data_IF_024422573024
#
_entry.id   IF_024422573024
#
_cell.length_a   1.000
_cell.length_b   1.000
_cell.length_c   1.000
_cell.angle_alpha   90.00
_cell.angle_beta   90.00
_cell.angle_gamma   90.00
#
_symmetry.space_group_name_H-M   'P 1'
#
loop_
_entity.id
_entity.type
_entity.pdbx_description
1 polymer ?
#
# COMPACT_ATOMS: atom_id res chain seq x y z
N UNK A 1 20.08 9.98 15.07
CA UNK A 1 20.27 8.97 14.89
C UNK A 1 21.62 8.70 14.25
N UNK A 2 22.52 7.54 14.53
CA UNK A 2 23.70 7.16 14.13
C UNK A 2 23.78 5.64 13.55
N UNK A 3 24.39 5.23 12.93
CA UNK A 3 24.95 3.87 12.28
C UNK A 3 26.50 3.71 12.30
N UNK A 4 26.87 2.21 11.97
CA UNK A 4 28.08 2.42 11.24
C UNK A 4 27.80 2.44 9.97
N UNK A 5 29.56 2.35 9.28
CA UNK A 5 29.29 2.35 8.02
C UNK A 5 28.93 0.49 7.54
N UNK A 6 29.28 -0.10 8.18
CA UNK A 6 28.77 -1.81 8.01
C UNK A 6 27.63 -2.05 8.17
N UNK A 7 26.36 -0.97 8.98
CA UNK A 7 25.06 -1.21 9.03
C UNK A 7 24.63 -2.67 9.68
N UNK A 8 25.63 -2.58 10.83
CA UNK A 8 25.00 -3.54 11.80
C UNK A 8 24.45 -3.04 12.55
N UNK A 9 24.00 -1.68 12.93
CA UNK A 9 23.54 -1.60 14.10
C UNK A 9 22.62 -0.45 14.16
N UNK A 10 21.63 0.75 14.54
CA UNK A 10 21.39 1.52 14.57
C UNK A 10 21.37 2.51 15.86
N UNK A 11 21.28 3.20 16.30
CA UNK A 11 20.94 4.03 17.52
C UNK A 11 20.49 5.38 17.20
N UNK A 12 19.02 5.46 18.03
CA UNK A 12 18.28 6.40 18.04
C UNK A 12 18.12 6.86 19.31
N UNK A 13 18.32 8.66 19.50
CA UNK A 13 18.15 9.45 20.68
C UNK A 13 16.60 10.02 20.87
N UNK A 14 16.02 9.72 21.48
CA UNK A 14 14.61 10.02 22.00
C UNK A 14 14.46 11.59 22.02
N UNK A 15 13.49 12.09 21.92
CA UNK A 15 13.39 13.66 22.02
C UNK A 15 12.55 13.62 23.55
N UNK A 16 13.75 14.76 24.32
CA UNK A 16 12.98 14.64 25.45
C UNK A 16 11.65 15.57 25.57
N UNK A 17 11.49 16.39 24.66
CA UNK A 17 9.80 16.70 24.53
C UNK A 17 8.86 15.57 24.26
N UNK A 18 9.49 14.96 23.63
CA UNK A 18 8.37 13.55 23.44
C UNK A 18 7.33 12.90 24.63
N UNK A 19 6.20 13.02 24.09
CA UNK A 19 5.05 12.36 25.35
C UNK A 19 4.07 11.99 24.93
N UNK A 20 3.53 10.55 25.51
CA UNK A 20 1.85 10.16 25.00
C UNK A 20 0.75 11.71 25.67
N UNK A 21 -0.24 11.17 25.38
CA UNK A 21 -1.50 11.82 25.60
C UNK A 21 -1.59 12.27 27.13
N UNK A 22 -1.58 10.98 28.13
CA UNK A 22 -1.13 11.11 29.13
C UNK A 22 -0.11 11.96 29.92
N UNK A 23 0.48 12.71 29.13
CA UNK A 23 1.96 13.42 29.60
C UNK A 23 2.70 13.05 30.38
N UNK A 24 2.89 11.84 30.06
CA UNK A 24 3.71 10.62 30.08
C UNK A 24 5.28 10.82 29.41
N UNK A 25 6.62 10.78 29.68
CA UNK A 25 7.36 11.07 28.40
C UNK A 25 7.32 9.67 27.97
N UNK A 26 7.94 9.32 26.17
CA UNK A 26 8.55 8.59 25.31
C UNK A 26 9.46 8.00 25.98
N UNK A 27 9.83 6.83 26.24
CA UNK A 27 10.99 6.43 27.35
C UNK A 27 12.14 4.81 26.15
N UNK A 28 13.24 4.67 26.03
CA UNK A 28 13.94 3.58 25.75
C UNK A 28 12.74 2.39 25.69
N UNK A 29 12.09 1.90 27.64
CA UNK A 29 11.67 1.36 27.62
C UNK A 29 10.15 1.06 27.08
N UNK A 30 9.38 2.15 26.49
CA UNK A 30 8.33 2.00 25.74
C UNK A 30 8.57 1.32 24.28
N UNK A 31 9.98 1.55 23.48
CA UNK A 31 10.46 1.87 21.94
C UNK A 31 10.65 -0.05 22.24
N UNK A 32 11.56 -0.08 23.15
CA UNK A 32 11.75 -1.90 23.30
C UNK A 32 10.05 -2.75 23.74
N UNK A 33 9.62 -2.17 24.64
CA UNK A 33 8.43 -2.86 24.42
C UNK A 33 7.94 -3.40 23.37
N UNK A 34 7.46 -2.16 22.70
CA UNK A 34 6.79 -2.03 21.14
C UNK A 34 7.68 -2.70 20.08
N UNK A 35 8.85 -3.19 20.14
CA UNK A 35 9.57 -3.69 19.07
C UNK A 35 9.22 -5.61 19.45
N UNK A 36 9.41 -5.82 20.92
CA UNK A 36 8.91 -7.33 20.90
C UNK A 36 7.71 -7.48 21.39
N UNK A 37 6.92 -6.89 21.07
CA UNK A 37 5.34 -7.12 21.38
C UNK A 37 4.95 -7.21 19.84
N UNK A 38 5.24 -6.19 18.42
CA UNK A 38 4.87 -5.83 17.45
C UNK A 38 5.26 -7.57 16.99
N UNK A 39 6.84 -8.27 17.15
CA UNK A 39 7.51 -9.06 16.75
C UNK A 39 6.51 -10.53 17.24
N UNK A 40 6.23 -10.44 18.69
CA UNK A 40 5.18 -11.22 19.12
C UNK A 40 3.62 -11.46 18.84
N UNK A 41 2.87 -10.09 18.41
CA UNK A 41 1.64 -10.88 18.53
C UNK A 41 1.49 -10.72 16.55
N UNK A 42 2.70 -10.08 15.36
CA UNK A 42 2.15 -10.15 14.68
C UNK A 42 3.11 -10.80 12.99
N UNK A 43 3.18 -11.68 12.95
CA UNK A 43 3.46 -12.37 12.30
C UNK A 43 4.14 -11.47 10.74
N UNK A 44 3.61 -10.81 10.32
CA UNK A 44 4.30 -9.90 9.16
C UNK A 44 5.40 -9.25 10.11
N UNK A 45 5.33 -8.41 11.16
CA UNK A 45 6.05 -8.04 11.67
C UNK A 45 7.04 -8.77 12.61
N UNK A 46 6.89 -9.80 12.74
CA UNK A 46 7.94 -10.55 12.94
C UNK A 46 8.64 -11.23 11.76
N UNK A 47 8.10 -11.54 10.93
CA UNK A 47 9.55 -11.45 9.44
C UNK A 47 9.64 -10.30 9.52
N UNK A 48 9.21 -8.60 9.14
CA UNK A 48 9.82 -7.67 8.70
C UNK A 48 11.05 -7.50 9.71
N UNK A 49 10.85 -7.91 10.66
CA UNK A 49 12.22 -7.44 12.10
C UNK A 49 12.83 -8.68 12.13
N UNK A 50 12.72 -9.73 11.21
CA UNK A 50 13.46 -10.69 11.77
C UNK A 50 15.46 -10.74 11.68
N UNK A 51 15.53 -9.72 10.97
CA UNK A 51 16.88 -9.39 10.95
C UNK A 51 17.57 -8.87 12.13
N UNK A 52 16.65 -7.89 13.09
CA UNK A 52 16.85 -7.24 14.15
C UNK A 52 16.96 -8.32 15.62
N UNK A 53 17.83 -8.76 16.20
CA UNK A 53 18.47 -9.48 16.96
C UNK A 53 18.10 -8.95 18.30
N UNK A 54 18.05 -7.66 18.65
CA UNK A 54 18.53 -6.97 20.16
C UNK A 54 18.21 -5.65 20.09
N UNK A 55 17.18 -5.16 20.93
CA UNK A 55 16.89 -3.57 20.95
C UNK A 55 17.61 -3.67 22.99
N UNK A 56 18.54 -2.47 22.68
CA UNK A 56 18.61 -2.00 24.28
C UNK A 56 19.03 -0.37 24.64
N UNK A 57 18.22 -0.43 25.67
CA UNK A 57 18.78 0.83 26.31
C UNK A 57 20.15 1.20 26.39
N UNK A 58 20.83 1.97 25.94
CA UNK A 58 22.29 2.36 26.11
C UNK A 58 22.31 3.86 27.21
N UNK A 59 21.76 4.00 27.57
CA UNK A 59 21.39 5.36 28.53
C UNK A 59 21.19 6.43 27.53
N UNK A 60 21.11 7.92 28.74
CA UNK A 60 20.74 9.04 28.13
C UNK A 60 20.00 8.90 27.33
N UNK A 61 18.55 8.57 27.12
CA UNK A 61 17.61 8.49 25.62
C UNK A 61 17.61 8.14 24.82
N UNK A 62 18.78 6.76 24.58
CA UNK A 62 19.32 5.97 23.73
C UNK A 62 19.28 4.53 23.22
N UNK A 63 18.19 3.98 22.40
CA UNK A 63 17.58 3.19 21.89
C UNK A 63 18.66 2.61 20.64
N UNK A 64 19.55 1.38 21.35
CA UNK A 64 20.33 0.93 20.26
C UNK A 64 19.55 -0.44 19.22
N UNK A 65 19.31 -0.36 18.45
CA UNK A 65 19.19 -2.12 17.68
C UNK A 65 20.66 -2.57 17.20
N UNK A 66 20.76 -3.98 17.33
CA UNK A 66 21.40 -4.90 16.65
C UNK A 66 20.83 -5.75 15.48
N UNK A 67 21.66 -6.01 14.60
CA UNK A 67 21.46 -6.40 12.69
C UNK A 67 22.38 -7.93 12.88
N UNK A 68 21.78 -9.21 12.40
CA UNK A 68 22.61 -9.90 12.56
C UNK A 68 23.21 -9.73 10.58
N UNK A 69 22.33 -9.28 10.05
CA UNK A 69 23.28 -8.56 8.48
C UNK A 69 24.07 -7.18 8.91
N UNK A 70 24.81 -7.43 7.85
CA UNK A 70 25.92 -6.33 7.58
C UNK A 70 25.28 -5.73 6.26
N UNK A 71 25.65 -4.22 5.85
CA UNK A 71 25.69 -3.77 4.33
C UNK A 71 23.90 -3.30 3.77
N UNK A 72 22.92 -3.91 4.66
CA UNK A 72 22.00 -3.62 4.57
C UNK A 72 21.00 -2.21 4.32
N UNK A 73 21.49 -0.88 4.39
CA UNK A 73 20.90 0.64 4.48
C UNK A 73 19.38 0.48 4.97
N UNK A 74 18.81 -0.28 4.55
CA UNK A 74 17.14 0.12 4.91
C UNK A 74 16.65 -0.63 6.22
N UNK A 75 17.93 -1.46 6.89
CA UNK A 75 17.55 -1.83 8.57
C UNK A 75 17.12 -0.40 9.61
N UNK A 76 18.09 0.44 9.45
CA UNK A 76 18.42 1.65 10.01
C UNK A 76 16.96 2.57 9.85
N UNK A 77 16.25 2.48 8.55
CA UNK A 77 15.12 3.33 8.11
C UNK A 77 13.78 2.22 8.35
N UNK A 78 14.25 1.51 8.30
CA UNK A 78 12.91 0.06 9.16
C UNK A 78 12.74 0.18 10.35
N UNK A 79 13.39 0.36 11.24
CA UNK A 79 13.74 0.65 12.52
C UNK A 79 12.85 2.56 13.04
N UNK A 80 13.07 2.72 12.22
CA UNK A 80 12.27 4.33 12.12
C UNK A 80 11.26 4.33 11.83
N UNK A 81 10.33 3.53 11.47
CA UNK A 81 9.03 3.39 11.11
C UNK A 81 8.22 2.61 12.42
N UNK A 82 9.24 2.32 13.23
CA UNK A 82 8.40 1.42 14.83
C UNK A 82 7.29 2.27 15.56
N UNK A 83 5.72 1.41 15.14
CA UNK A 83 4.97 2.34 16.19
C UNK A 83 4.97 2.16 17.64
N UNK A 84 5.29 3.29 18.31
CA UNK A 84 5.89 3.29 20.12
C UNK A 84 4.31 3.24 21.05
N UNK A 85 4.29 1.98 22.04
CA UNK A 85 2.92 1.81 22.62
C UNK A 85 3.36 2.19 23.62
N UNK A 86 2.79 3.36 24.74
CA UNK A 86 2.79 3.25 26.29
C UNK A 86 2.80 2.26 26.72
N UNK A 87 4.30 1.33 27.11
CA UNK A 87 4.16 0.03 27.97
C UNK A 87 3.34 0.38 29.22
N UNK A 88 3.74 1.25 29.99
CA UNK A 88 2.80 1.94 31.23
C UNK A 88 1.33 1.68 31.11
N UNK A 89 0.61 1.85 29.73
CA UNK A 89 -0.55 1.55 29.60
C UNK A 89 -1.19 0.34 29.55
N UNK A 90 0.13 -0.38 28.32
CA UNK A 90 -0.45 -1.59 27.90
C UNK A 90 -0.30 -2.79 28.97
N UNK A 91 0.27 -2.44 30.33
CA UNK A 91 0.60 -3.71 31.24
C UNK A 91 -0.13 -2.85 32.28
N UNK A 92 -0.87 -2.26 32.41
CA UNK A 92 -2.02 -1.95 33.68
C UNK A 92 -3.50 -2.20 32.85
N UNK A 93 -4.26 -2.50 34.04
CA UNK A 93 -5.51 -3.22 33.81
C UNK A 93 -6.70 -2.35 33.39
N UNK A 94 -7.23 -2.79 32.38
CA UNK A 94 -8.45 -2.31 31.47
C UNK A 94 -9.15 -1.64 32.77
N UNK A 95 -10.23 -0.72 32.25
CA UNK A 95 -11.06 0.01 32.81
C UNK A 95 -12.44 -1.27 32.97
N UNK A 96 -12.01 -2.70 32.80
CA UNK A 96 -13.02 -3.90 33.89
C UNK A 96 -12.18 -4.24 34.72
N UNK A 97 -10.89 -3.85 34.70
CA UNK A 97 -10.06 -4.15 35.96
C UNK A 97 -9.33 -5.97 35.39
N UNK A 98 -9.10 -6.05 34.59
CA UNK A 98 -8.16 -7.04 33.55
C UNK A 98 -7.22 -6.52 33.01
N UNK A 99 -6.02 -7.36 32.32
CA UNK A 99 -4.77 -6.80 31.62
C UNK A 99 -5.13 -6.89 30.63
N UNK A 100 -4.85 -5.51 29.82
CA UNK A 100 -4.81 -5.37 28.56
C UNK A 100 -4.17 -6.09 27.97
N UNK A 101 -4.84 -6.76 26.67
CA UNK A 101 -3.96 -7.85 25.54
C UNK A 101 -4.05 -6.76 24.17
N UNK A 102 -2.59 -7.11 23.95
CA UNK A 102 -2.42 -5.65 22.77
C UNK A 102 -3.25 -7.23 21.09
N UNK A 103 -3.63 -8.70 21.67
CA UNK A 103 -3.81 -9.27 20.88
C UNK A 103 -5.43 -9.15 20.68
N UNK A 104 -5.99 -8.48 21.75
CA UNK A 104 -7.35 -8.56 21.29
C UNK A 104 -8.11 -7.31 21.35
N UNK A 105 -8.62 -7.02 20.14
CA UNK A 105 -9.90 -5.94 19.34
C UNK A 105 -10.30 -5.21 21.47
N UNK A 106 -10.24 -3.79 21.50
CA UNK A 106 -10.69 -3.37 22.40
C UNK A 106 -11.92 -2.35 22.22
N UNK A 107 -12.53 -1.32 22.70
CA UNK A 107 -13.30 -0.27 22.82
C UNK A 107 -12.99 1.08 23.65
N UNK A 108 -11.73 0.81 24.11
CA UNK A 108 -11.25 1.50 25.20
C UNK A 108 -10.24 1.76 24.57
N UNK A 109 -10.24 3.90 24.53
CA UNK A 109 -9.42 4.27 23.42
C UNK A 109 -7.74 4.46 24.12
N UNK A 110 -7.33 3.86 23.02
CA UNK A 110 -5.70 3.99 23.42
C UNK A 110 -4.99 4.97 23.86
N UNK A 111 -4.04 5.07 24.67
CA UNK A 111 -3.02 6.44 24.63
C UNK A 111 -2.02 6.72 23.52
N UNK A 112 -2.11 7.43 22.95
CA UNK A 112 -1.58 7.48 21.91
C UNK A 112 -0.07 9.09 21.66
N UNK A 113 0.29 9.67 20.68
CA UNK A 113 1.30 10.29 21.40
C UNK A 113 1.90 11.66 19.83
N UNK A 114 0.51 11.10 18.46
CA UNK A 114 0.47 11.77 17.86
C UNK A 114 -0.34 13.27 17.95
N UNK A 115 -0.87 13.78 16.68
CA UNK A 115 -1.47 15.42 16.92
C UNK A 115 -3.01 15.25 17.09
N UNK A 116 -3.59 13.91 17.10
CA UNK A 116 -5.09 14.17 17.25
C UNK A 116 -5.07 12.76 18.23
N UNK A 117 -5.77 12.96 19.10
CA UNK A 117 -6.41 11.82 19.98
C UNK A 117 -8.09 11.82 19.85
N UNK A 118 -8.47 10.27 20.00
CA UNK A 118 -10.06 9.80 20.31
C UNK A 118 -10.61 10.74 21.10
N UNK A 119 -11.89 11.41 21.19
CA UNK A 119 -12.76 12.55 21.88
C UNK A 119 -14.08 11.76 21.96
N UNK A 120 -14.41 11.07 21.12
CA UNK A 120 -15.82 10.22 21.49
C UNK A 120 -15.62 9.06 19.94
N UNK A 121 -16.91 8.36 20.26
CA UNK A 121 -16.80 7.28 19.15
C UNK A 121 -18.28 6.84 19.18
N UNK A 122 -18.75 5.93 18.42
CA UNK A 122 -20.00 5.16 18.39
C UNK A 122 -19.46 3.75 18.06
N UNK A 123 -19.65 2.65 18.19
CA UNK A 123 -18.98 1.71 17.86
C UNK A 123 -19.75 1.11 16.30
N UNK A 124 -19.41 0.91 15.52
CA UNK A 124 -19.81 0.98 13.81
C UNK A 124 -20.55 2.18 13.49
N UNK A 125 -20.65 3.62 14.21
CA UNK A 125 -21.17 4.18 13.54
C UNK A 125 -20.12 5.57 13.00
N UNK A 126 -19.75 5.90 13.72
CA UNK A 126 -18.26 6.73 14.19
C UNK A 126 -17.13 6.71 14.96
N UNK A 127 -16.02 7.80 14.27
CA UNK A 127 -15.20 7.92 15.74
C UNK A 127 -14.54 9.40 15.21
N UNK A 128 -14.78 10.14 16.36
CA UNK A 128 -14.46 11.68 16.20
C UNK A 128 -13.11 11.76 16.95
N UNK A 129 -11.99 12.56 16.57
CA UNK A 129 -10.63 12.59 17.24
C UNK A 129 -10.63 14.11 17.30
N UNK A 130 -10.41 14.70 18.73
CA UNK A 130 -9.63 16.34 18.79
C UNK A 130 -8.39 16.59 18.67
N UNK A 131 -7.92 17.50 18.16
CA UNK A 131 -6.56 18.05 18.05
C UNK A 131 -6.33 17.87 18.98
N UNK A 132 -4.80 17.58 19.63
CA UNK A 132 -4.05 17.78 20.54
C UNK A 132 -3.20 19.24 20.69
N UNK A 133 -3.63 20.33 21.36
CA UNK A 133 -3.24 21.74 21.34
C UNK A 133 -1.90 22.15 21.78
N UNK A 134 -1.23 20.66 22.61
CA UNK A 134 -0.38 21.33 23.34
C UNK A 134 0.63 19.92 22.84
N UNK A 135 0.58 19.29 21.28
CA UNK A 135 1.46 18.57 20.86
C UNK A 135 2.61 19.03 21.04
N UNK A 136 3.16 17.91 21.42
CA UNK A 136 5.21 18.15 21.68
C UNK A 136 5.66 18.21 20.22
N UNK A 137 5.17 17.82 19.58
CA UNK A 137 6.00 17.75 18.03
C UNK A 137 5.55 19.19 17.09
N UNK A 138 4.57 20.07 17.07
CA UNK A 138 3.77 21.02 16.49
C UNK A 138 4.56 22.02 16.10
N UNK A 139 5.86 22.36 16.90
CA UNK A 139 7.01 23.30 16.12
C UNK A 139 8.44 22.95 15.96
N UNK A 140 8.20 21.32 15.36
CA UNK A 140 8.90 20.60 14.55
C UNK A 140 9.35 21.29 13.15
N UNK A 141 10.12 21.18 12.31
CA UNK A 141 10.20 21.70 10.98
C UNK A 141 9.25 20.70 9.98
N UNK A 142 9.25 19.75 10.65
CA UNK A 142 8.78 18.65 9.77
C UNK A 142 6.81 18.36 9.55
N UNK A 143 6.50 19.19 10.83
CA UNK A 143 4.93 19.10 11.40
C UNK A 143 4.50 20.71 11.25
N UNK A 144 5.11 21.72 11.15
CA UNK A 144 4.24 23.25 11.03
C UNK A 144 3.76 23.07 9.57
N UNK A 145 2.83 23.78 9.84
CA UNK A 145 1.63 24.11 9.03
C UNK A 145 0.64 22.48 8.63
N UNK A 146 0.65 21.32 9.58
CA UNK A 146 0.06 20.50 9.50
C UNK A 146 -0.93 20.40 10.63
N UNK A 147 -2.12 19.49 10.63
CA UNK A 147 -3.09 19.20 11.48
C UNK A 147 -3.62 20.56 12.17
N UNK A 148 -4.25 21.03 10.74
CA UNK A 148 -5.02 22.53 11.09
C UNK A 148 -6.08 22.21 11.55
N UNK A 149 -6.94 21.22 11.47
CA UNK A 149 -8.64 20.75 11.53
C UNK A 149 -8.20 20.56 13.33
N UNK A 150 -9.52 20.96 13.77
CA UNK A 150 -9.35 20.84 15.34
C UNK A 150 -10.21 19.41 15.61
N UNK A 151 -11.14 19.12 14.88
CA UNK A 151 -11.94 17.62 14.87
C UNK A 151 -11.75 17.24 13.52
N UNK A 152 -11.36 15.94 13.39
CA UNK A 152 -11.44 15.29 12.58
C UNK A 152 -12.64 13.62 12.77
N UNK A 153 -13.73 13.77 11.88
CA UNK A 153 -14.59 12.93 12.30
C UNK A 153 -14.95 11.50 10.54
N UNK A 154 -15.12 10.56 11.28
CA UNK A 154 -15.11 9.63 10.25
C UNK A 154 -16.36 8.78 10.94
N UNK A 155 -17.89 8.87 9.83
CA UNK A 155 -18.74 8.33 9.61
C UNK A 155 -18.91 6.73 9.40
N UNK A 156 -19.56 5.66 9.78
CA UNK A 156 -19.28 4.24 8.94
C UNK A 156 -20.72 3.85 8.61
N UNK A 157 -20.87 3.45 6.98
CA UNK A 157 -21.98 2.98 6.69
C UNK A 157 -21.91 2.11 6.03
N UNK A 158 -22.63 0.87 6.16
CA UNK A 158 -22.82 -0.07 5.69
C UNK A 158 -22.35 -1.00 3.86
N UNK A 159 -23.06 0.32 3.16
CA UNK A 159 -22.69 0.15 1.83
C UNK A 159 -22.23 1.91 1.27
N UNK A 160 -21.78 1.70 -0.06
CA UNK A 160 -21.07 3.10 -0.98
C UNK A 160 -21.88 3.74 -0.73
N UNK A 161 -23.27 3.32 -1.69
CA UNK A 161 -24.19 4.19 -1.98
C UNK A 161 -24.68 4.89 -0.75
N UNK A 162 -25.39 4.81 0.25
CA UNK A 162 -25.66 4.79 1.44
C UNK A 162 -24.50 5.99 1.45
N UNK A 163 -23.45 6.08 1.82
CA UNK A 163 -22.17 6.92 2.33
C UNK A 163 -22.53 7.92 1.37
N UNK A 164 -22.18 7.96 -0.46
CA UNK A 164 -22.65 8.79 -1.21
C UNK A 164 -23.75 9.73 -1.09
N UNK A 165 -25.07 8.79 -1.11
CA UNK A 165 -26.07 9.80 -0.51
C UNK A 165 -26.07 11.23 0.93
N UNK A 166 -25.30 10.25 1.69
CA UNK A 166 -24.86 11.21 2.94
C UNK A 166 -24.44 12.14 2.65
N UNK A 167 -23.18 12.11 1.60
CA UNK A 167 -22.33 13.10 1.07
C UNK A 167 -23.44 14.07 0.38
N UNK A 168 -24.07 13.51 -0.25
CA UNK A 168 -25.05 14.40 -1.05
C UNK A 168 -25.74 15.39 0.06
N UNK A 169 -26.48 14.70 0.72
CA UNK A 169 -27.58 15.41 1.70
C UNK A 169 -26.56 16.73 2.06
N UNK A 170 -24.97 16.69 2.27
CA UNK A 170 -24.13 17.59 2.86
C UNK A 170 -23.94 17.38 4.69
N UNK A 171 -23.53 15.95 4.95
CA UNK A 171 -23.39 15.38 5.89
C UNK A 171 -21.68 15.57 6.28
N UNK A 172 -20.99 14.86 5.33
CA UNK A 172 -19.82 14.90 5.12
C UNK A 172 -19.05 16.09 4.74
N UNK A 173 -17.93 16.73 4.87
CA UNK A 173 -17.71 17.75 4.62
C UNK A 173 -16.37 17.64 2.97
N UNK A 174 -16.03 15.97 3.57
CA UNK A 174 -14.65 15.75 2.15
C UNK A 174 -15.25 14.68 1.98
N UNK A 175 -15.18 14.29 0.55
CA UNK A 175 -15.21 12.73 0.05
C UNK A 175 -14.23 12.59 -1.20
N UNK A 176 -14.10 11.45 -0.46
CA UNK A 176 -13.05 10.43 -2.12
C UNK A 176 -13.62 9.67 -2.79
N UNK A 177 -13.78 9.92 -4.17
CA UNK A 177 -14.63 9.44 -4.98
C UNK A 177 -13.64 7.97 -5.39
N UNK A 178 -14.18 6.99 -5.32
CA UNK A 178 -13.31 5.90 -5.69
C UNK A 178 -13.59 4.94 -7.09
N UNK A 179 -15.06 5.48 -7.35
CA UNK A 179 -16.01 5.09 -8.28
C UNK A 179 -15.82 5.76 -9.63
N UNK A 180 -15.46 5.14 -10.84
CA UNK A 180 -15.20 5.64 -11.90
C UNK A 180 -16.65 6.05 -12.41
N UNK A 181 -17.94 5.20 -12.16
CA UNK A 181 -18.86 5.37 -12.98
C UNK A 181 -19.67 6.32 -12.39
N UNK A 182 -19.47 6.53 -10.29
CA UNK A 182 -19.99 7.59 -9.93
C UNK A 182 -19.10 8.97 -10.07
N UNK A 183 -17.92 9.08 -10.75
CA UNK A 183 -17.63 10.14 -10.93
C UNK A 183 -18.11 10.74 -12.10
N UNK A 184 -17.84 9.57 -13.29
CA UNK A 184 -18.59 10.56 -14.58
C UNK A 184 -19.99 10.63 -14.40
N UNK A 185 -21.16 10.09 -13.68
CA UNK A 185 -22.45 10.03 -14.19
C UNK A 185 -23.48 10.21 -12.81
N UNK A 186 -23.03 11.03 -10.91
CA UNK A 186 -23.76 10.67 -10.40
C UNK A 186 -23.46 12.47 -9.53
N UNK A 187 -22.43 13.07 -10.30
CA UNK A 187 -21.78 14.49 -9.67
C UNK A 187 -23.12 15.62 -10.73
N UNK A 188 -24.23 15.12 -10.70
CA UNK A 188 -25.72 16.43 -11.23
C UNK A 188 -26.31 16.99 -10.25
N UNK A 189 -26.21 17.28 -8.82
CA UNK A 189 -26.99 17.19 -7.98
C UNK A 189 -26.69 18.61 -7.10
N UNK A 190 -27.98 19.09 -6.99
CA UNK A 190 -28.35 20.68 -7.05
C UNK A 190 -27.09 21.53 -5.84
N UNK A 191 -26.89 20.62 -5.00
CA UNK A 191 -25.58 21.73 -4.06
C UNK A 191 -24.53 21.83 -4.78
N UNK A 192 -23.96 20.77 -5.72
CA UNK A 192 -22.57 20.59 -6.65
C UNK A 192 -23.21 21.71 -7.72
N UNK A 193 -24.33 22.44 -8.12
CA UNK A 193 -24.83 23.19 -9.46
C UNK A 193 -24.68 24.20 -8.60
N UNK A 194 -25.16 24.61 -7.11
CA UNK A 194 -25.24 25.66 -6.33
C UNK A 194 -23.92 26.60 -6.02
N UNK A 195 -22.52 25.49 -5.86
CA UNK A 195 -21.43 25.97 -5.15
C UNK A 195 -21.06 25.37 -4.16
N UNK A 196 -22.00 24.61 -3.47
CA UNK A 196 -21.87 24.19 -2.00
C UNK A 196 -20.65 22.75 -1.98
N UNK A 197 -20.76 22.33 -2.98
CA UNK A 197 -19.91 21.28 -3.49
C UNK A 197 -18.97 21.19 -4.68
N UNK A 198 -17.57 21.03 -4.92
CA UNK A 198 -16.56 21.37 -5.35
C UNK A 198 -16.03 20.05 -5.66
N UNK A 199 -16.58 19.92 -7.00
CA UNK A 199 -15.95 18.26 -7.61
C UNK A 199 -14.54 18.90 -8.33
N UNK A 200 -13.20 18.70 -7.96
CA UNK A 200 -11.93 18.37 -8.28
C UNK A 200 -11.20 17.46 -8.38
N UNK A 201 -10.58 17.06 -9.55
CA UNK A 201 -9.59 16.26 -9.74
C UNK A 201 -8.42 17.02 -9.66
N UNK A 202 -7.14 16.31 -8.42
CA UNK A 202 -5.74 16.51 -8.13
C UNK A 202 -4.98 14.89 -8.66
N UNK A 203 -4.11 15.53 -9.89
CA UNK A 203 -3.09 15.22 -10.04
C UNK A 203 -2.51 14.65 -9.22
N UNK A 204 -1.76 14.03 -8.73
CA UNK A 204 -0.88 13.12 -8.02
C UNK A 204 0.84 13.00 -8.14
N UNK A 205 1.57 13.30 -7.84
CA UNK A 205 3.03 13.23 -8.17
C UNK A 205 3.44 11.97 -7.72
N UNK A 206 2.75 11.04 -6.92
CA UNK A 206 2.78 10.15 -6.10
C UNK A 206 3.36 8.73 -6.97
N UNK A 207 4.00 7.79 -6.59
CA UNK A 207 4.11 6.55 -7.51
C UNK A 207 2.66 5.57 -7.37
N UNK A 208 2.18 5.52 -8.06
CA UNK A 208 1.57 4.77 -8.77
C UNK A 208 1.64 3.31 -8.63
N UNK A 209 0.45 2.49 -7.50
CA UNK A 209 0.34 1.05 -7.53
C UNK A 209 0.07 0.62 -8.49
N UNK A 210 0.64 -0.84 -9.14
CA UNK A 210 0.41 -1.82 -10.33
C UNK A 210 -1.30 -2.07 -9.84
N UNK A 211 -2.15 -1.77 -10.23
CA UNK A 211 -3.26 -2.70 -10.06
C UNK A 211 -3.48 -3.74 -11.45
N UNK A 212 -3.37 -5.12 -11.20
CA UNK A 212 -3.20 -5.90 -11.86
C UNK A 212 -3.57 -7.69 -10.90
N UNK A 213 -4.09 -8.26 -12.17
CA UNK A 213 -4.24 -9.83 -12.05
C UNK A 213 -2.75 -10.36 -12.06
N UNK A 214 -2.22 -10.45 -10.83
CA UNK A 214 -1.34 -11.53 -10.35
C UNK A 214 -1.35 -13.00 -10.66
N UNK A 215 -0.40 -13.49 -11.54
CA UNK A 215 -0.65 -15.30 -11.94
C UNK A 215 0.54 -15.82 -10.69
N UNK A 216 0.03 -16.66 -10.29
CA UNK A 216 0.54 -17.42 -9.13
C UNK A 216 1.82 -18.58 -10.09
N UNK A 217 2.87 -18.12 -10.11
CA UNK A 217 4.17 -19.03 -11.13
C UNK A 217 4.38 -20.08 -9.99
N UNK A 218 3.78 -20.61 -9.22
CA UNK A 218 3.94 -22.06 -8.64
C UNK A 218 2.82 -23.40 -9.08
N UNK A 219 2.03 -22.14 -9.59
CA UNK A 219 1.11 -23.01 -10.71
C UNK A 219 1.41 -23.90 -11.92
N UNK A 220 1.37 -25.01 -12.30
CA UNK A 220 2.44 -25.42 -13.32
C UNK A 220 1.57 -24.75 -14.88
N UNK A 221 0.05 -24.45 -14.73
CA UNK A 221 -0.50 -23.99 -15.83
C UNK A 221 -0.03 -22.53 -15.48
N UNK A 222 0.60 -21.70 -14.77
CA UNK A 222 0.99 -20.33 -14.70
C UNK A 222 2.81 -20.47 -15.08
N UNK A 223 3.20 -21.52 -15.28
CA UNK A 223 5.00 -21.25 -15.52
C UNK A 223 5.13 -20.94 -16.62
N UNK A 224 4.46 -21.64 -17.50
CA UNK A 224 5.16 -20.73 -18.99
C UNK A 224 4.43 -19.42 -19.56
N UNK A 225 5.25 -18.97 -19.44
CA UNK A 225 5.36 -17.60 -20.15
C UNK A 225 4.33 -17.00 -21.06
N UNK A 226 4.30 -18.28 -21.88
CA UNK A 226 3.48 -17.93 -23.38
C UNK A 226 1.54 -17.83 -22.83
N UNK A 227 1.50 -18.39 -21.88
CA UNK A 227 0.15 -18.49 -20.86
C UNK A 227 -0.50 -17.73 -20.67
N UNK A 228 0.92 -16.67 -19.67
CA UNK A 228 0.89 -15.52 -19.37
C UNK A 228 0.43 -14.15 -20.12
N UNK A 229 1.41 -14.30 -21.26
CA UNK A 229 1.17 -13.36 -22.59
C UNK A 229 -0.15 -13.48 -23.24
N UNK A 230 -0.52 -14.91 -23.36
CA UNK A 230 -1.49 -14.67 -23.55
C UNK A 230 -3.04 -14.11 -23.16
N UNK A 231 -3.04 -14.00 -22.00
CA UNK A 231 -3.72 -13.79 -20.94
C UNK A 231 -3.88 -12.58 -21.03
N UNK A 232 -2.42 -11.39 -21.07
CA UNK A 232 -2.58 -10.16 -21.55
C UNK A 232 -3.15 -9.72 -22.73
N UNK A 233 -2.54 -10.47 -23.91
CA UNK A 233 -2.94 -10.47 -25.39
C UNK A 233 -4.87 -10.65 -25.13
N UNK A 234 -5.47 -11.24 -24.37
CA UNK A 234 -7.00 -11.42 -24.35
C UNK A 234 -7.87 -10.16 -23.51
N UNK A 235 -7.23 -9.55 -22.74
CA UNK A 235 -7.51 -8.16 -21.73
C UNK A 235 -8.03 -7.01 -22.73
N UNK A 236 -9.24 -7.14 -22.83
CA UNK A 236 -9.23 -5.90 -23.91
C UNK A 236 -9.42 -4.86 -23.09
N UNK A 237 -8.31 -4.05 -22.25
CA UNK A 237 -8.10 -2.46 -21.69
C UNK A 237 -8.96 -1.56 -22.47
N UNK A 238 -9.23 -1.64 -23.77
CA UNK A 238 -9.28 -0.06 -24.24
C UNK A 238 -11.20 -0.07 -24.26
N UNK A 239 -11.92 -1.54 -24.52
CA UNK A 239 -13.00 -1.47 -24.31
C UNK A 239 -13.26 -1.05 -22.79
N UNK A 240 -13.03 -2.02 -21.69
CA UNK A 240 -13.02 -2.37 -20.29
C UNK A 240 -12.81 -0.66 -19.81
N UNK A 241 -12.07 0.05 -20.50
CA UNK A 241 -11.89 1.73 -19.95
C UNK A 241 -12.63 2.53 -20.48
N UNK A 242 -13.32 2.23 -21.59
CA UNK A 242 -14.26 2.99 -22.27
C UNK A 242 -15.61 2.86 -21.51
N UNK A 243 -16.61 1.62 -21.03
CA UNK A 243 -17.64 0.77 -20.91
C UNK A 243 -17.82 0.84 -19.61
N UNK A 244 -17.04 0.61 -18.84
CA UNK A 244 -16.57 0.39 -17.30
C UNK A 244 -15.92 1.50 -16.11
N UNK A 245 -14.80 2.44 -16.96
CA UNK A 245 -14.28 3.04 -16.49
C UNK A 245 -14.08 4.50 -16.63
N UNK A 246 -14.95 4.84 -18.14
CA UNK A 246 -15.61 6.00 -18.64
C UNK A 246 -14.79 6.80 -19.35
N UNK A 247 -13.16 5.62 -19.70
CA UNK A 247 -12.49 6.31 -20.28
C UNK A 247 -11.28 6.92 -19.05
N UNK A 248 -11.82 7.09 -17.95
CA UNK A 248 -10.87 7.63 -16.65
C UNK A 248 -9.29 6.62 -16.09
N UNK A 249 -8.60 5.78 -17.19
CA UNK A 249 -7.91 5.16 -16.50
C UNK A 249 -6.67 4.82 -17.59
N UNK A 250 -5.75 4.99 -17.33
CA UNK A 250 -4.23 4.68 -18.30
C UNK A 250 -4.01 3.32 -18.00
N UNK A 251 -3.28 2.28 -18.13
CA UNK A 251 -2.56 0.99 -18.71
C UNK A 251 -1.45 1.35 -18.47
N UNK A 252 -1.17 0.85 -17.15
CA UNK A 252 0.24 0.91 -16.45
C UNK A 252 1.11 0.00 -17.32
N UNK A 253 2.44 0.32 -17.80
CA UNK A 253 3.45 -0.47 -18.38
C UNK A 253 4.85 -0.55 -17.27
N UNK A 254 4.64 -0.10 -16.75
CA UNK A 254 5.92 -0.26 -15.81
C UNK A 254 5.04 -0.73 -13.75
N UNK A 255 6.44 -1.46 -12.88
CA UNK A 255 6.10 -1.39 -11.65
C UNK A 255 6.42 -0.20 -10.99
N UNK A 256 6.72 0.86 -11.62
CA UNK A 256 7.39 2.12 -10.74
C UNK A 256 6.91 2.85 -11.60
N UNK A 257 5.53 2.65 -12.07
CA UNK A 257 4.85 4.20 -12.56
C UNK A 257 4.68 5.24 -12.06
N UNK A 258 4.61 6.27 -12.48
CA UNK A 258 4.61 7.36 -12.24
C UNK A 258 6.53 8.12 -11.24
N UNK A 259 7.28 6.87 -11.79
CA UNK A 259 8.31 7.53 -11.20
C UNK A 259 9.57 7.37 -12.38
N UNK A 260 10.83 7.76 -11.51
CA UNK A 260 12.01 7.87 -12.15
C UNK A 260 12.60 6.85 -12.78
N UNK A 261 12.35 5.83 -11.74
CA UNK A 261 12.51 4.55 -11.82
C UNK A 261 11.45 3.47 -13.04
N UNK A 262 10.81 4.33 -13.83
CA UNK A 262 9.59 3.83 -14.59
C UNK A 262 10.48 3.28 -16.31
N UNK A 263 10.63 2.13 -17.04
CA UNK A 263 10.97 1.49 -17.54
C UNK A 263 10.04 2.35 -18.79
N UNK A 264 11.31 3.19 -19.73
CA UNK A 264 10.70 3.11 -21.39
C UNK A 264 11.89 2.78 -22.17
N UNK A 265 11.36 2.69 -23.19
CA UNK A 265 12.10 2.63 -24.62
C UNK A 265 13.59 0.86 -24.03
N UNK A 266 14.31 1.53 -24.87
CA UNK A 266 15.40 0.15 -24.68
C UNK A 266 16.43 0.98 -23.57
N UNK A 267 17.05 -0.37 -23.23
CA UNK A 267 18.23 0.33 -21.88
C UNK A 267 19.26 1.20 -22.36
N UNK A 268 19.73 1.88 -22.38
CA UNK A 268 21.02 2.56 -22.65
C UNK A 268 21.79 2.87 -21.34
N UNK A 269 23.27 3.83 -21.79
CA UNK A 269 24.15 3.78 -21.05
C UNK A 269 24.36 2.98 -19.72
N UNK A 270 24.42 3.22 -18.09
CA UNK A 270 24.81 2.02 -17.22
C UNK A 270 24.05 1.53 -17.28
N UNK A 271 22.81 1.64 -17.41
CA UNK A 271 21.68 0.81 -17.79
C UNK A 271 21.92 -0.34 -18.28
N UNK A 272 22.03 -0.51 -19.56
CA UNK A 272 22.85 -1.31 -20.45
C UNK A 272 24.10 -2.16 -20.24
N UNK A 273 25.63 -1.01 -19.51
CA UNK A 273 26.23 -1.69 -19.41
C UNK A 273 26.06 -3.14 -17.74
N UNK A 274 24.73 -2.89 -16.65
CA UNK A 274 24.55 -3.33 -15.85
C UNK A 274 23.95 -4.74 -16.35
N UNK A 275 23.23 -4.98 -17.64
CA UNK A 275 22.01 -5.67 -18.08
C UNK A 275 23.28 -6.50 -18.75
N UNK A 276 23.64 -5.65 -20.05
CA UNK A 276 24.95 -6.97 -20.57
C UNK A 276 25.73 -7.84 -19.75
N UNK A 277 26.38 -7.89 -18.50
CA UNK A 277 26.66 -8.43 -17.55
C UNK A 277 25.67 -9.52 -17.12
N UNK A 278 24.35 -9.57 -17.51
CA UNK A 278 23.58 -10.45 -16.65
C UNK A 278 22.74 -11.00 -18.19
N UNK A 279 23.33 -10.73 -19.50
CA UNK A 279 22.55 -11.05 -20.60
C UNK A 279 21.96 -12.60 -20.33
N UNK A 280 22.64 -13.41 -20.10
CA UNK A 280 22.25 -14.91 -20.33
C UNK A 280 21.07 -15.15 -19.39
N UNK A 281 20.79 -14.35 -18.52
CA UNK A 281 19.73 -14.56 -16.73
C UNK A 281 18.61 -13.28 -17.86
N UNK A 282 18.84 -12.97 -18.45
CA UNK A 282 17.19 -11.76 -19.44
C UNK A 282 17.10 -12.17 -20.19
N UNK A 283 15.96 -12.12 -20.62
CA UNK A 283 15.16 -12.42 -21.78
C UNK A 283 15.75 -11.50 -22.86
N UNK A 284 16.20 -11.91 -24.35
CA UNK A 284 16.76 -11.12 -25.31
C UNK A 284 15.97 -9.69 -25.72
N UNK A 285 14.99 -10.34 -25.47
CA UNK A 285 13.94 -9.12 -26.48
C UNK A 285 14.35 -7.72 -24.91
N UNK A 286 14.71 -7.41 -24.01
CA UNK A 286 14.75 -6.78 -23.27
C UNK A 286 15.97 -5.53 -24.10
N UNK A 287 16.80 -6.13 -24.58
CA UNK A 287 17.97 -5.22 -25.59
C UNK A 287 17.44 -5.29 -27.09
N UNK A 288 16.31 -5.65 -27.37
CA UNK A 288 15.91 -5.20 -29.16
C UNK A 288 14.64 -4.73 -29.23
N UNK A 289 13.69 -4.70 -27.91
CA UNK A 289 11.84 -4.54 -28.40
C UNK A 289 11.73 -4.03 -27.09
N UNK A 290 11.03 -2.86 -27.09
CA UNK A 290 10.74 -1.86 -25.84
C UNK A 290 9.33 -2.96 -25.72
N UNK A 291 8.78 -3.13 -24.29
CA UNK A 291 8.29 -3.23 -24.03
C UNK A 291 6.63 -2.44 -23.83
N UNK A 292 5.74 -2.93 -24.49
CA UNK A 292 4.28 -2.39 -24.72
C UNK A 292 3.60 -3.56 -24.39
N UNK A 293 2.22 -2.71 -23.50
CA UNK A 293 0.66 -3.58 -23.34
C UNK A 293 0.41 -4.41 -25.33
N UNK A 294 -0.13 -4.73 -25.06
CA UNK A 294 -1.43 -4.83 -26.25
C UNK A 294 -2.25 -3.73 -26.10
N UNK A 295 -2.55 -3.44 -27.36
CA UNK A 295 -3.64 -2.08 -27.21
C UNK A 295 -4.58 -2.80 -28.79
N UNK A 296 -6.19 -2.27 -28.15
CA UNK A 296 -6.96 -2.69 -29.12
C UNK A 296 -8.24 -1.40 -29.40
N UNK A 297 -7.66 -0.59 -30.54
CA UNK A 297 -7.46 0.42 -30.84
C UNK A 297 -9.09 0.27 -31.70
N UNK A 298 -9.01 -1.01 -32.37
CA UNK A 298 -10.10 -1.00 -33.33
C UNK A 298 -11.13 -2.85 -32.84
N UNK A 299 -11.96 -3.27 -33.27
CA UNK A 299 -12.18 -4.47 -33.13
C UNK A 299 -11.43 -5.47 -34.03
N UNK A 300 -10.98 -4.99 -35.09
CA UNK A 300 -10.04 -5.95 -35.54
C UNK A 300 -8.58 -6.08 -35.09
N UNK A 301 -7.99 -5.11 -34.68
CA UNK A 301 -6.79 -5.01 -33.24
C UNK A 301 -7.13 -6.46 -32.25
N UNK A 302 -8.10 -6.16 -31.78
CA UNK A 302 -8.40 -7.34 -30.48
C UNK A 302 -8.85 -8.58 -31.45
N UNK A 303 -9.20 -8.83 -32.13
CA UNK A 303 -9.41 -10.19 -32.95
C UNK A 303 -7.89 -10.67 -33.44
N UNK A 304 -7.28 -9.89 -33.88
CA UNK A 304 -5.89 -10.03 -33.98
C UNK A 304 -4.96 -10.67 -32.80
N UNK A 305 -5.10 -9.73 -31.75
CA UNK A 305 -4.19 -10.40 -30.11
C UNK A 305 -5.03 -11.75 -29.46
N UNK A 306 -6.57 -11.60 -29.96
CA UNK A 306 -7.06 -12.93 -29.60
C UNK A 306 -6.31 -14.00 -30.11
N UNK A 307 -5.97 -14.37 -32.05
CA UNK A 307 -5.54 -15.08 -32.43
C UNK A 307 -4.40 -15.27 -32.26
N UNK A 308 -3.34 -14.16 -31.80
CA UNK A 308 -1.81 -14.92 -31.40
C UNK A 308 -2.17 -15.52 -30.05
N UNK A 309 -3.01 -15.01 -29.02
CA UNK A 309 -2.97 -15.80 -27.74
C UNK A 309 -3.30 -17.15 -28.06
N UNK A 310 -4.13 -17.19 -28.96
CA UNK A 310 -4.74 -18.73 -29.09
C UNK A 310 -3.49 -19.45 -29.24
N UNK A 311 -2.58 -18.98 -30.76
CA UNK A 311 -1.48 -19.36 -31.35
C UNK A 311 -0.26 -20.26 -30.11
N UNK A 312 -0.28 -18.85 -28.91
CA UNK A 312 0.85 -19.06 -28.00
C UNK A 312 0.34 -20.15 -26.74
N UNK A 313 -0.85 -20.09 -26.86
CA UNK A 313 -1.88 -21.35 -25.52
C UNK A 313 -1.43 -22.62 -26.52
N UNK A 314 -2.06 -22.19 -27.87
CA UNK A 314 -1.48 -24.03 -27.84
C UNK A 314 -0.28 -24.26 -28.35
N UNK A 315 0.83 -23.72 -28.55
CA UNK A 315 2.47 -23.69 -28.20
C UNK A 315 2.73 -23.82 -26.81
N UNK A 316 2.16 -23.74 -26.50
CA UNK A 316 2.66 -23.91 -24.86
C UNK A 316 1.44 -25.20 -24.53
N UNK A 317 0.86 -25.93 -25.07
CA UNK A 317 0.11 -27.63 -25.26
C UNK A 317 -1.39 -27.08 -24.53
N UNK A 318 -2.12 -25.68 -25.06
CA UNK A 318 -3.26 -25.94 -24.90
C UNK A 318 -4.26 -25.62 -25.56
N UNK A 319 -5.24 -26.62 -25.62
CA UNK A 319 -5.90 -26.63 -26.58
C UNK A 319 -7.83 -26.48 -26.72
N UNK A 320 -8.61 -26.40 -27.47
CA UNK A 320 -10.17 -25.87 -26.94
C UNK A 320 -10.32 -27.15 -26.84
N UNK A 321 -11.30 -28.22 -26.41
CA UNK A 321 -11.94 -29.36 -26.59
C UNK A 321 -12.82 -29.22 -25.62
N UNK A 322 -13.90 -29.43 -25.90
CA UNK A 322 -15.49 -29.82 -25.66
C UNK A 322 -16.01 -28.01 -24.99
N UNK A 323 -15.73 -26.93 -26.34
CA UNK A 323 -16.01 -25.51 -25.96
C UNK A 323 -14.73 -25.39 -24.14
N UNK A 324 -13.77 -26.21 -23.77
CA UNK A 324 -12.72 -25.86 -22.69
C UNK A 324 -11.57 -25.30 -22.96
N UNK A 325 -10.77 -24.64 -22.69
CA UNK A 325 -9.32 -24.65 -22.86
C UNK A 325 -8.94 -25.77 -21.64
N UNK A 326 -8.09 -26.96 -22.73
CA UNK A 326 -7.79 -28.24 -22.04
C UNK A 326 -5.98 -27.72 -22.05
N UNK A 327 -5.31 -28.87 -21.16
CA UNK A 327 -4.12 -29.75 -21.37
C UNK A 327 -3.73 -30.28 -22.61
N UNK A 328 -3.13 -30.43 -23.18
CA UNK A 328 -3.13 -31.68 -24.52
C UNK A 328 -2.33 -32.85 -24.12
N UNK A 329 -1.78 -32.75 -22.46
CA UNK A 329 -0.86 -33.34 -21.84
C UNK A 329 -1.65 -34.38 -20.63
N UNK A 330 -2.04 -33.32 -19.66
CA UNK A 330 -2.46 -33.63 -18.38
C UNK A 330 -4.41 -33.80 -18.34
N UNK A 331 -5.05 -33.15 -19.30
CA UNK A 331 -6.25 -32.93 -19.46
C UNK A 331 -7.00 -31.97 -18.64
N UNK A 332 -6.06 -31.39 -17.85
CA UNK A 332 -6.86 -30.13 -17.10
C UNK A 332 -7.34 -29.14 -18.13
N UNK A 333 -8.14 -28.61 -17.58
CA UNK A 333 -9.31 -27.62 -17.94
C UNK A 333 -8.95 -26.23 -16.89
N UNK A 334 -7.95 -25.60 -18.13
CA UNK A 334 -7.78 -23.97 -17.86
C UNK A 334 -9.11 -23.46 -16.86
N UNK A 335 -8.74 -23.70 -15.22
CA UNK A 335 -9.56 -22.36 -14.68
C UNK A 335 -8.94 -21.50 -13.65
N UNK A 336 -9.30 -20.11 -13.69
CA UNK A 336 -8.85 -18.72 -13.14
C UNK A 336 -9.28 -18.38 -11.99
#
# INVERSE_FOLDING_TARGET
VSFPDDFSSVTFRLRKEARFHDGKPITPEDVIFSFEKQKEIDPFAGQYYKNVTKAENTGDNLVMFTFDVKGNRELPQIMGQLVVFPKHYWTANGADGKPRDLKLSTLEPPTGSGPYRIKSFAAGKYVEYERVADYWAKDLPVMRGMHNLDLLRWDYYRDQTVAFESFRAGKTDFWTESSAKNWATSYGFDKLKQGFVVKREVQLKAPEPMQSFAFNTRRAKFQDPRVRQAFNLAFDFENANKTLFYGQYIRTDSYFENQDLASSGLPTSLELEILTTVKDAVPPEVFTTEFKNPVNTTPADFRTNLREAARLLKEAGWSVKSNALTNDKTGETMRV
#
